data_IF_703627908436
#
_entry.id   IF_703627908436
#
_cell.length_a   1.000
_cell.length_b   1.000
_cell.length_c   1.000
_cell.angle_alpha   90.00
_cell.angle_beta   90.00
_cell.angle_gamma   90.00
#
_symmetry.space_group_name_H-M   'P 1'
#
loop_
_entity.id
_entity.type
_entity.pdbx_description
1 polymer ?
#
# COMPACT_ATOMS: atom_id res chain seq x y z
N UNK A 1 7.16 16.25 14.44
CA UNK A 1 6.84 15.08 15.29
C UNK A 1 6.77 14.73 15.99
N UNK A 2 6.00 13.42 16.46
CA UNK A 2 6.45 13.34 17.97
C UNK A 2 6.39 12.09 18.49
N UNK A 3 6.58 11.03 19.13
CA UNK A 3 6.36 9.78 19.13
C UNK A 3 6.32 9.14 20.75
N UNK A 4 5.20 8.28 20.80
CA UNK A 4 4.95 8.15 22.42
C UNK A 4 4.78 6.86 22.28
N UNK A 5 5.26 5.62 23.32
CA UNK A 5 5.05 4.44 23.55
C UNK A 5 4.32 4.06 24.76
N UNK A 6 2.99 3.81 24.46
CA UNK A 6 2.38 3.63 26.31
C UNK A 6 2.95 2.22 26.91
N UNK A 7 2.73 1.81 27.90
CA UNK A 7 2.94 1.15 28.80
C UNK A 7 2.57 -0.30 28.03
N UNK A 8 1.62 -0.59 27.62
CA UNK A 8 0.75 -1.55 26.59
C UNK A 8 1.85 -2.12 25.70
N UNK A 9 2.38 -1.19 25.06
CA UNK A 9 3.33 -1.22 23.65
C UNK A 9 2.96 -0.38 22.94
N UNK A 10 1.42 0.06 22.62
CA UNK A 10 0.67 1.26 21.84
C UNK A 10 1.29 2.28 21.26
N UNK A 11 1.76 2.09 20.02
CA UNK A 11 2.18 3.51 19.79
C UNK A 11 1.91 4.59 19.16
N UNK A 12 1.90 6.09 19.63
CA UNK A 12 1.01 7.26 19.08
C UNK A 12 2.21 7.97 18.83
N UNK A 13 1.49 8.49 17.51
CA UNK A 13 2.39 9.51 16.72
C UNK A 13 1.86 10.68 16.61
N UNK A 14 1.95 12.03 16.72
CA UNK A 14 1.12 13.43 16.72
C UNK A 14 2.22 13.98 15.68
N UNK A 15 1.80 14.59 14.90
CA UNK A 15 2.28 15.61 14.10
C UNK A 15 1.04 16.56 14.39
N UNK A 16 1.40 18.42 14.67
CA UNK A 16 0.98 19.65 14.83
C UNK A 16 0.48 20.37 13.47
N UNK A 17 -0.05 20.40 13.13
CA UNK A 17 -0.84 21.06 11.86
C UNK A 17 -1.80 22.27 12.35
N UNK A 18 -1.70 23.34 11.30
CA UNK A 18 -2.87 24.59 12.28
C UNK A 18 -4.00 24.46 10.44
N UNK A 19 -4.53 23.21 10.74
CA UNK A 19 -6.01 23.14 10.59
C UNK A 19 -7.17 22.84 10.98
N UNK A 20 -8.15 23.64 10.64
CA UNK A 20 -9.77 23.27 10.93
C UNK A 20 -9.79 21.86 11.06
N UNK A 21 -9.58 20.99 10.49
CA UNK A 21 -9.51 19.41 10.69
C UNK A 21 -8.72 18.83 11.68
N UNK A 22 -8.74 17.55 11.76
CA UNK A 22 -7.96 16.51 12.37
C UNK A 22 -8.00 15.29 11.52
N UNK A 23 -6.53 14.51 11.55
CA UNK A 23 -6.95 12.86 11.36
C UNK A 23 -6.87 12.31 12.23
N UNK A 24 -7.03 11.25 12.46
CA UNK A 24 -6.88 10.02 13.57
C UNK A 24 -6.44 8.99 12.82
N UNK A 25 -5.68 7.95 12.52
CA UNK A 25 -5.61 6.65 12.11
C UNK A 25 -4.86 5.45 12.88
N UNK A 26 -5.94 4.54 12.80
CA UNK A 26 -5.19 3.64 13.42
C UNK A 26 -4.60 2.60 12.63
N UNK A 27 -3.68 2.13 12.68
CA UNK A 27 -2.58 1.17 11.92
C UNK A 27 -2.49 0.08 12.38
N UNK A 28 -3.03 -1.02 11.71
CA UNK A 28 -2.49 -2.64 12.14
C UNK A 28 -1.59 -3.13 11.74
N UNK A 29 -0.65 -3.82 12.08
CA UNK A 29 0.68 -4.24 11.41
C UNK A 29 0.34 -6.15 11.34
N UNK A 30 -0.88 -5.76 10.15
CA UNK A 30 -1.24 -6.83 9.70
C UNK A 30 -1.89 -6.87 8.59
N UNK A 31 -1.97 -7.64 7.40
CA UNK A 31 -2.29 -7.41 5.91
C UNK A 31 -2.36 -9.00 5.04
N UNK A 32 -2.08 -8.44 3.93
CA UNK A 32 -2.04 -10.07 3.12
C UNK A 32 -0.42 -11.00 2.95
N UNK A 33 0.48 -10.47 4.05
CA UNK A 33 1.85 -10.65 4.32
C UNK A 33 1.90 -11.84 5.42
N UNK A 34 0.34 -11.78 6.44
CA UNK A 34 0.57 -12.51 7.65
C UNK A 34 -0.43 -13.27 7.12
N UNK A 35 -1.11 -13.69 6.11
CA UNK A 35 -2.03 -14.93 5.94
C UNK A 35 -1.13 -15.92 5.20
N UNK A 36 -1.63 -17.43 5.76
CA UNK A 36 -1.41 -18.86 4.87
C UNK A 36 -2.65 -18.72 4.40
N UNK A 37 -2.08 -19.51 3.23
CA UNK A 37 -2.83 -19.63 1.89
C UNK A 37 -4.54 -20.25 2.22
N UNK A 38 -4.62 -20.66 3.10
CA UNK A 38 -5.57 -21.35 3.55
C UNK A 38 -7.00 -20.00 3.54
N UNK A 39 -6.05 -18.86 4.42
CA UNK A 39 -7.30 -18.31 5.18
C UNK A 39 -7.28 -16.85 4.25
N UNK A 40 -6.03 -16.36 3.00
CA UNK A 40 -6.19 -15.60 2.25
C UNK A 40 -6.87 -14.58 1.60
N UNK A 41 -6.79 -13.59 2.31
CA UNK A 41 -7.87 -12.73 2.04
C UNK A 41 -8.74 -12.24 3.76
N UNK A 42 -8.19 -12.48 4.69
CA UNK A 42 -9.03 -12.49 5.92
C UNK A 42 -8.45 -11.58 6.70
N UNK A 43 -7.78 -10.53 6.10
CA UNK A 43 -7.21 -8.99 6.65
C UNK A 43 -8.17 -8.31 6.19
N UNK A 44 -8.54 -7.92 4.77
CA UNK A 44 -9.70 -7.57 4.20
C UNK A 44 -11.30 -7.49 4.94
N UNK A 45 -11.44 -9.53 5.14
CA UNK A 45 -12.59 -9.62 5.60
C UNK A 45 -12.70 -9.16 6.83
N UNK A 46 -11.81 -9.25 7.85
CA UNK A 46 -12.16 -8.28 8.75
C UNK A 46 -11.85 -6.67 8.79
N UNK A 47 -11.68 -5.93 8.05
CA UNK A 47 -11.84 -4.47 7.36
C UNK A 47 -13.35 -4.66 7.16
N UNK A 48 -13.84 -5.55 6.68
CA UNK A 48 -15.38 -5.07 6.41
C UNK A 48 -15.88 -5.42 7.77
N UNK A 49 -16.03 -6.67 8.05
CA UNK A 49 -16.51 -6.92 9.46
C UNK A 49 -16.34 -6.19 11.08
N UNK A 50 -15.33 -5.53 10.97
CA UNK A 50 -15.25 -4.07 11.52
C UNK A 50 -16.47 -2.87 11.72
N UNK A 51 -16.99 -2.63 10.56
CA UNK A 51 -17.81 -1.78 9.97
C UNK A 51 -19.31 -2.48 10.14
N UNK A 52 -19.66 -3.72 10.27
CA UNK A 52 -20.68 -4.42 10.22
C UNK A 52 -21.66 -4.35 11.78
N UNK A 53 -20.56 -4.07 12.83
CA UNK A 53 -20.98 -3.27 14.23
C UNK A 53 -20.13 -3.86 15.24
N UNK A 54 -20.40 -3.00 16.17
CA UNK A 54 -19.37 -3.57 17.84
C UNK A 54 -20.68 -3.87 19.09
N UNK A 55 -20.09 -4.36 19.91
CA UNK A 55 -21.22 -4.46 21.49
C UNK A 55 -21.69 -3.41 21.70
N UNK A 56 -21.51 -2.09 21.07
CA UNK A 56 -22.10 -0.72 21.74
C UNK A 56 -22.85 0.03 20.59
N UNK A 57 -22.41 -0.27 18.79
CA UNK A 57 -22.64 0.66 17.97
C UNK A 57 -23.20 -0.39 16.78
N UNK A 58 -24.42 -0.13 16.31
CA UNK A 58 -24.85 -0.98 14.84
C UNK A 58 -23.68 0.02 13.61
N UNK A 59 -23.85 -1.22 12.42
CA UNK A 59 -23.12 0.10 11.33
C UNK A 59 -23.65 1.02 11.12
N UNK A 60 -24.95 1.64 11.11
CA UNK A 60 -25.44 2.89 10.86
C UNK A 60 -25.12 3.70 11.80
N UNK A 61 -25.12 3.37 12.95
CA UNK A 61 -24.52 4.30 14.09
C UNK A 61 -23.19 4.47 13.90
N UNK A 62 -22.38 3.71 13.58
CA UNK A 62 -20.82 3.91 13.29
C UNK A 62 -20.81 4.80 12.20
N UNK A 63 -21.04 5.00 10.83
CA UNK A 63 -21.28 6.06 9.85
C UNK A 63 -22.23 7.47 10.53
N UNK A 64 -23.14 7.28 10.59
CA UNK A 64 -24.06 8.50 11.17
C UNK A 64 -23.57 9.29 12.40
N UNK A 65 -22.84 8.68 13.43
CA UNK A 65 -21.83 9.24 14.14
C UNK A 65 -20.78 10.70 13.96
N UNK A 66 -20.46 10.02 12.66
CA UNK A 66 -18.99 10.92 12.15
C UNK A 66 -19.77 11.64 10.28
N UNK A 67 -20.34 11.20 9.92
CA UNK A 67 -20.98 11.77 8.93
C UNK A 67 -22.48 12.55 8.76
N UNK A 68 -22.76 12.83 9.91
CA UNK A 68 -23.63 13.84 10.48
C UNK A 68 -23.26 14.99 11.30
N UNK A 69 -21.25 14.98 11.42
CA UNK A 69 -21.00 15.99 11.83
C UNK A 69 -19.62 16.40 10.62
N UNK A 70 -20.04 15.83 9.12
CA UNK A 70 -18.86 16.37 8.23
C UNK A 70 -17.99 15.47 8.31
N UNK A 71 -17.90 14.73 8.86
CA UNK A 71 -16.39 14.03 8.95
C UNK A 71 -16.63 12.81 8.11
N UNK A 72 -15.30 11.93 7.55
CA UNK A 72 -15.13 10.98 6.81
C UNK A 72 -14.51 9.75 7.73
N UNK A 73 -14.89 8.84 7.75
CA UNK A 73 -14.60 7.49 8.18
C UNK A 73 -14.41 6.26 7.26
N UNK A 74 -12.98 5.64 7.34
CA UNK A 74 -12.85 4.87 5.93
C UNK A 74 -11.64 3.57 6.61
N UNK A 75 -11.59 2.64 5.39
CA UNK A 75 -10.72 1.76 6.00
C UNK A 75 -10.16 1.28 4.22
N UNK A 76 -8.78 1.03 4.84
CA UNK A 76 -7.85 -0.24 3.49
C UNK A 76 -6.94 -1.01 3.82
N UNK A 77 -7.25 -2.15 3.55
CA UNK A 77 -6.02 -3.25 3.52
C UNK A 77 -4.96 -3.14 2.22
N UNK A 78 -3.70 -3.52 3.30
CA UNK A 78 -2.71 -3.36 1.86
C UNK A 78 -1.76 -4.77 2.40
N UNK A 79 -0.93 -4.71 1.75
CA UNK A 79 0.07 -6.43 2.27
C UNK A 79 0.32 -6.32 3.21
N UNK A 80 1.18 -5.02 4.14
CA UNK A 80 1.60 -5.36 5.42
C UNK A 80 0.73 -4.38 6.38
N UNK A 81 -0.22 -3.95 6.38
CA UNK A 81 -0.94 -3.15 7.35
C UNK A 81 -2.76 -2.99 6.90
N UNK A 82 -3.04 -2.92 7.61
CA UNK A 82 -4.83 -2.60 7.71
C UNK A 82 -4.93 -1.16 8.36
N UNK A 83 -5.89 -0.40 8.13
CA UNK A 83 -5.77 0.76 8.46
C UNK A 83 -7.27 1.86 8.12
N UNK A 84 -8.05 2.13 9.75
CA UNK A 84 -9.05 2.75 10.07
C UNK A 84 -8.78 4.13 10.17
N UNK A 85 -9.63 4.51 9.82
CA UNK A 85 -8.98 6.30 9.61
C UNK A 85 -10.50 7.59 9.64
N UNK A 86 -10.28 8.27 10.73
CA UNK A 86 -11.53 9.53 10.70
C UNK A 86 -10.94 10.52 10.48
N UNK A 87 -11.12 11.65 9.69
CA UNK A 87 -10.97 12.91 8.72
C UNK A 87 -11.81 13.57 9.33
N UNK A 88 -12.07 14.56 10.29
CA UNK A 88 -13.31 15.60 10.78
C UNK A 88 -12.47 16.86 11.21
N UNK A 89 -13.77 18.20 11.61
CA UNK A 89 -13.05 18.84 12.56
C UNK A 89 -12.68 18.65 13.83
N UNK A 90 -11.57 19.42 14.12
CA UNK A 90 -10.52 19.31 15.52
C UNK A 90 -11.55 19.38 16.62
N UNK A 91 -12.73 19.94 16.72
CA UNK A 91 -13.77 19.82 18.03
C UNK A 91 -14.37 18.89 18.36
N UNK A 92 -14.58 18.04 17.16
CA UNK A 92 -15.14 16.68 17.53
C UNK A 92 -14.10 15.50 17.19
N UNK A 93 -12.91 15.56 17.89
CA UNK A 93 -12.10 14.46 18.17
C UNK A 93 -12.34 13.39 19.11
N UNK A 94 -12.59 13.97 20.20
CA UNK A 94 -13.32 12.87 21.24
C UNK A 94 -14.27 12.26 20.35
N UNK A 95 -15.03 12.46 19.86
CA UNK A 95 -15.87 11.57 19.03
C UNK A 95 -15.12 10.51 17.84
N UNK A 96 -14.41 10.65 17.34
CA UNK A 96 -13.56 10.16 16.76
C UNK A 96 -12.70 9.24 17.32
N UNK A 97 -11.87 9.44 18.17
CA UNK A 97 -11.12 8.63 19.31
C UNK A 97 -11.72 7.37 19.90
N UNK A 98 -13.10 7.49 20.35
CA UNK A 98 -14.31 6.75 21.01
C UNK A 98 -15.22 5.91 19.91
N UNK A 99 -15.42 6.11 18.67
CA UNK A 99 -15.47 5.38 17.40
C UNK A 99 -14.41 4.51 17.20
N UNK A 100 -13.21 4.86 16.78
CA UNK A 100 -12.39 3.75 16.56
C UNK A 100 -11.53 2.68 17.08
N UNK A 101 -11.95 3.52 18.69
CA UNK A 101 -11.81 2.67 19.81
C UNK A 101 -12.34 1.65 20.16
N UNK A 102 -14.18 1.68 20.01
CA UNK A 102 -14.54 0.99 20.03
C UNK A 102 -15.01 -0.43 18.48
N UNK A 103 -14.60 0.37 17.60
CA UNK A 103 -14.70 -0.17 16.41
C UNK A 103 -13.27 -0.91 16.28
N UNK A 104 -11.98 -1.06 16.70
CA UNK A 104 -10.73 -1.66 17.11
C UNK A 104 -10.99 -2.62 18.70
N UNK A 105 -11.63 -2.56 19.44
CA UNK A 105 -11.36 -2.83 20.31
C UNK A 105 -13.15 -3.81 20.99
N UNK A 106 -13.96 -3.64 20.12
CA UNK A 106 -15.62 -4.46 20.48
C UNK A 106 -16.45 -4.70 19.21
N UNK A 107 -15.35 -5.19 18.10
CA UNK A 107 -16.00 -5.87 17.29
C UNK A 107 -17.20 -7.33 17.36
N UNK A 108 -18.47 -7.15 17.05
CA UNK A 108 -19.10 -8.39 17.08
C UNK A 108 -19.00 -9.83 16.62
N UNK A 109 -18.19 -9.74 15.35
CA UNK A 109 -18.27 -10.91 14.09
C UNK A 109 -19.40 -11.63 14.26
N UNK A 110 -20.81 -10.68 13.74
CA UNK A 110 -22.33 -11.85 14.28
C UNK A 110 -22.09 -12.64 12.48
N UNK A 111 -22.65 -14.10 12.98
CA UNK A 111 -22.42 -14.92 12.12
C UNK A 111 -23.57 -14.36 10.60
N UNK A 112 -24.10 -14.09 10.89
CA UNK A 112 -24.76 -13.46 9.76
C UNK A 112 -24.36 -12.17 8.81
N UNK A 113 -23.71 -11.48 10.03
CA UNK A 113 -22.85 -10.56 9.04
C UNK A 113 -21.71 -10.58 7.89
N UNK A 114 -21.47 -12.29 9.00
CA UNK A 114 -19.99 -12.90 8.36
C UNK A 114 -20.39 -13.47 6.69
N UNK A 115 -22.22 -13.95 6.97
CA UNK A 115 -22.27 -14.44 5.28
C UNK A 115 -22.52 -13.50 4.53
N UNK A 116 -23.42 -12.00 5.06
CA UNK A 116 -23.67 -11.54 3.93
C UNK A 116 -22.74 -10.83 3.41
N UNK A 117 -21.31 -10.33 4.66
CA UNK A 117 -20.53 -9.72 3.90
C UNK A 117 -19.11 -10.59 3.17
N UNK A 118 -19.51 -12.15 3.29
CA UNK A 118 -19.10 -12.83 2.65
C UNK A 118 -19.10 -12.72 1.20
N UNK A 119 -20.64 -12.62 0.48
CA UNK A 119 -21.08 -12.30 -0.61
C UNK A 119 -20.00 -10.98 -0.99
N UNK A 120 -20.09 -10.08 -0.42
CA UNK A 120 -19.57 -8.56 -0.86
C UNK A 120 -18.22 -9.22 -1.25
N UNK A 121 -17.39 -9.49 -0.28
CA UNK A 121 -16.09 -9.66 -0.90
C UNK A 121 -15.84 -10.64 -2.00
N UNK A 122 -16.22 -11.57 -1.90
CA UNK A 122 -16.25 -12.67 -3.11
C UNK A 122 -16.69 -11.69 -4.44
N UNK A 123 -17.58 -10.80 -4.21
CA UNK A 123 -18.32 -9.99 -5.55
C UNK A 123 -16.75 -9.20 -5.87
N UNK A 124 -15.69 -8.48 -5.19
CA UNK A 124 -15.23 -7.41 -4.95
C UNK A 124 -13.66 -8.72 -5.59
N UNK A 125 -13.22 -9.32 -5.11
CA UNK A 125 -12.65 -10.51 -5.80
C UNK A 125 -12.75 -10.73 -7.18
N UNK A 126 -13.89 -10.90 -7.81
CA UNK A 126 -14.04 -11.44 -8.89
C UNK A 126 -14.28 -10.14 -9.85
N UNK A 127 -14.76 -8.66 -9.13
CA UNK A 127 -14.47 -7.10 -9.94
C UNK A 127 -12.77 -7.41 -10.03
N UNK A 128 -11.97 -7.65 -9.40
CA UNK A 128 -10.81 -7.46 -9.76
C UNK A 128 -10.35 -8.47 -10.71
N UNK A 129 -10.61 -9.88 -10.68
CA UNK A 129 -10.22 -10.74 -11.71
C UNK A 129 -10.90 -10.66 -12.96
N UNK A 130 -11.96 -10.02 -13.24
CA UNK A 130 -12.81 -9.56 -14.28
C UNK A 130 -11.96 -8.55 -15.01
N UNK A 131 -11.44 -7.27 -14.10
CA UNK A 131 -10.85 -6.11 -14.72
C UNK A 131 -9.22 -6.57 -14.72
N UNK A 132 -8.66 -6.58 -16.23
CA UNK A 132 -7.19 -6.83 -16.69
C UNK A 132 -6.28 -5.71 -16.30
N UNK A 133 -6.70 -4.44 -15.80
CA UNK A 133 -6.40 -3.52 -15.29
C UNK A 133 -5.90 -3.88 -14.04
N UNK A 134 -6.59 -4.21 -13.06
CA UNK A 134 -6.15 -4.86 -11.81
C UNK A 134 -5.65 -5.86 -12.04
N UNK A 135 -6.11 -7.36 -12.11
CA UNK A 135 -5.77 -8.43 -12.19
C UNK A 135 -4.15 -8.75 -12.75
N UNK A 136 -3.69 -7.76 -13.99
CA UNK A 136 -2.09 -7.65 -14.14
C UNK A 136 -1.24 -7.71 -12.78
N UNK A 137 -1.59 -6.50 -11.84
CA UNK A 137 -0.92 -6.96 -11.02
C UNK A 137 -1.07 -7.66 -9.79
N UNK A 138 -2.17 -8.75 -9.81
CA UNK A 138 -2.06 -9.38 -8.79
C UNK A 138 -0.96 -11.03 -9.46
N UNK A 139 -1.30 -11.09 -10.68
CA UNK A 139 -0.64 -11.64 -11.45
C UNK A 139 0.91 -11.69 -11.40
N UNK A 140 1.42 -10.47 -11.42
CA UNK A 140 2.65 -9.80 -11.42
C UNK A 140 3.12 -10.33 -10.11
N UNK A 141 2.84 -9.85 -8.90
CA UNK A 141 3.14 -10.25 -7.15
C UNK A 141 3.48 -11.61 -7.34
N UNK A 142 2.03 -12.76 -7.92
CA UNK A 142 2.05 -13.95 -7.70
C UNK A 142 3.54 -14.63 -8.63
N UNK A 143 3.88 -14.04 -9.74
CA UNK A 143 4.62 -14.49 -10.48
C UNK A 143 6.08 -13.82 -10.05
N UNK A 144 6.40 -13.00 -9.78
CA UNK A 144 7.51 -12.07 -8.68
C UNK A 144 8.04 -12.71 -7.72
N UNK A 145 6.98 -12.69 -6.53
CA UNK A 145 7.76 -13.91 -5.65
C UNK A 145 7.04 -15.40 -5.74
N UNK A 146 8.31 -16.28 -5.46
CA UNK A 146 7.87 -17.53 -5.10
C UNK A 146 7.66 -18.33 -3.73
N UNK A 147 8.45 -17.30 -2.69
CA UNK A 147 8.36 -18.08 -1.41
C UNK A 147 7.51 -16.34 -0.58
N UNK A 148 7.96 -15.58 -0.69
CA UNK A 148 7.45 -14.10 0.30
C UNK A 148 5.75 -14.38 -0.30
N UNK A 149 5.41 -14.04 1.08
CA UNK A 149 3.86 -14.01 1.19
C UNK A 149 2.85 -12.82 0.43
N UNK A 150 4.28 -11.47 -0.01
CA UNK A 150 4.03 -10.63 -1.33
C UNK A 150 2.95 -11.15 -2.59
N UNK A 151 3.33 -12.39 -2.74
CA UNK A 151 2.79 -13.37 -4.03
C UNK A 151 1.11 -13.38 -3.56
N UNK A 152 0.46 -13.83 -2.34
CA UNK A 152 -0.74 -13.35 -2.24
C UNK A 152 -1.85 -11.95 -2.51
N UNK A 153 -2.89 -12.24 -2.66
CA UNK A 153 -3.75 -11.19 -3.58
C UNK A 153 -4.71 -10.93 -1.64
N UNK A 154 -4.00 -9.69 -1.98
CA UNK A 154 -4.98 -8.46 -1.10
C UNK A 154 -6.42 -9.34 -0.32
N UNK A 155 -6.93 -8.94 -1.63
CA UNK A 155 -8.56 -9.71 -1.53
C UNK A 155 -8.56 -11.07 -1.48
N UNK A 156 -7.62 -12.01 -1.48
CA UNK A 156 -7.65 -13.06 -1.20
C UNK A 156 -8.42 -13.84 -2.44
N UNK A 157 -8.52 -15.56 -2.23
CA UNK A 157 -9.17 -15.66 -3.67
C UNK A 157 -10.45 -16.37 -3.46
N UNK A 158 -10.85 -16.91 -4.16
CA UNK A 158 -12.81 -17.09 -4.25
C UNK A 158 -12.44 -18.70 -3.56
N UNK A 159 -11.77 -19.55 -3.44
CA UNK A 159 -11.59 -20.41 -2.70
C UNK A 159 -11.62 -20.75 -1.19
N UNK A 160 -10.42 -19.26 -0.83
CA UNK A 160 -9.94 -19.13 0.52
C UNK A 160 -11.27 -18.57 1.36
N UNK A 161 -11.80 -17.01 0.40
CA UNK A 161 -12.64 -16.11 1.22
C UNK A 161 -13.64 -17.61 1.75
N UNK A 162 -14.41 -18.24 0.86
CA UNK A 162 -15.82 -19.10 1.35
C UNK A 162 -15.30 -19.99 1.93
N UNK A 163 -13.87 -20.42 1.90
CA UNK A 163 -13.51 -21.37 3.59
C UNK A 163 -13.53 -20.98 4.77
N UNK A 164 -13.27 -19.46 4.84
CA UNK A 164 -12.98 -18.59 6.18
C UNK A 164 -14.20 -19.09 7.20
N UNK A 165 -13.53 -19.05 8.45
CA UNK A 165 -15.04 -18.97 9.49
C UNK A 165 -14.81 -18.15 10.39
N UNK A 166 -16.02 -18.08 10.78
CA UNK A 166 -15.89 -17.14 12.27
C UNK A 166 -14.75 -17.25 13.04
N UNK A 167 -14.59 -18.75 13.92
CA UNK A 167 -13.36 -18.59 14.37
C UNK A 167 -12.33 -18.41 13.87
N UNK A 168 -11.92 -18.80 12.69
CA UNK A 168 -10.54 -17.58 11.64
C UNK A 168 -10.35 -16.35 11.75
N UNK A 169 -11.54 -15.78 11.54
CA UNK A 169 -11.58 -14.34 11.89
C UNK A 169 -11.24 -13.69 13.65
N UNK A 170 -12.27 -14.24 14.56
CA UNK A 170 -11.65 -14.42 15.65
C UNK A 170 -10.63 -14.40 15.82
N UNK A 171 -9.87 -15.84 15.32
CA UNK A 171 -8.41 -16.20 16.05
C UNK A 171 -7.19 -15.32 15.28
N UNK A 172 -7.12 -14.54 13.61
CA UNK A 172 -6.66 -13.78 13.45
C UNK A 172 -6.67 -12.29 13.96
N UNK A 173 -7.95 -11.83 14.50
CA UNK A 173 -8.11 -10.66 15.17
C UNK A 173 -7.66 -10.55 16.53
N UNK A 174 -7.83 -11.58 17.61
CA UNK A 174 -6.87 -12.08 18.82
C UNK A 174 -5.64 -11.71 18.54
N UNK A 175 -5.21 -12.45 17.44
CA UNK A 175 -3.64 -12.61 17.62
C UNK A 175 -2.84 -10.81 17.13
N UNK A 176 -3.66 -10.55 15.89
CA UNK A 176 -3.07 -9.27 15.00
C UNK A 176 -3.69 -7.58 15.68
N UNK A 177 -4.73 -7.80 16.13
CA UNK A 177 -4.94 -6.51 16.88
C UNK A 177 -4.51 -6.82 18.17
N UNK A 178 -3.68 -6.16 18.49
CA UNK A 178 -2.80 -5.84 19.86
C UNK A 178 -1.94 -4.75 19.72
N UNK A 179 -2.15 -4.37 21.35
CA UNK A 179 -1.47 -2.66 21.18
C UNK A 179 -0.38 -2.51 21.24
N UNK A 180 0.81 -3.38 20.83
CA UNK A 180 1.90 -3.20 20.55
C UNK A 180 2.01 -3.52 19.08
N UNK A 181 0.93 -4.15 18.19
CA UNK A 181 0.98 -4.29 17.01
C UNK A 181 -0.04 -3.11 16.76
N UNK A 182 -0.40 -2.04 17.01
CA UNK A 182 -0.78 -1.01 16.71
C UNK A 182 -0.39 0.71 16.62
N UNK A 183 -0.03 1.06 15.73
CA UNK A 183 0.75 2.73 15.56
C UNK A 183 -0.89 3.91 15.58
N UNK A 184 -1.00 4.29 16.29
CA UNK A 184 -2.06 5.27 16.56
C UNK A 184 -1.23 6.56 15.69
N UNK A 185 -1.60 7.47 14.97
CA UNK A 185 -1.02 8.11 13.83
C UNK A 185 -2.25 9.85 14.30
N UNK A 186 -1.91 10.77 14.77
CA UNK A 186 -3.12 12.09 14.89
C UNK A 186 -2.23 12.93 13.66
N UNK A 187 -2.49 13.89 12.90
CA UNK A 187 -2.14 14.72 12.19
C UNK A 187 -3.27 15.69 12.14
N UNK A 188 -3.43 17.45 12.83
CA UNK A 188 -3.71 18.14 13.33
C UNK A 188 -3.15 19.05 14.47
N UNK A 189 -4.06 19.93 15.13
CA UNK A 189 -3.74 20.52 16.25
C UNK A 189 -4.72 20.04 17.35
N UNK A 190 -4.41 19.30 17.97
CA UNK A 190 -5.28 18.56 19.11
C UNK A 190 -4.26 18.53 20.46
N UNK A 191 -4.84 19.24 21.34
CA UNK A 191 -4.55 19.66 22.80
C UNK A 191 -5.09 17.81 23.58
N UNK A 192 -3.73 17.49 24.15
CA UNK A 192 -3.72 16.20 25.34
C UNK A 192 -4.43 15.18 24.59
N UNK A 193 -4.17 15.22 22.56
CA UNK A 193 -4.57 13.96 22.11
C UNK A 193 -4.05 12.44 22.71
N UNK A 194 -2.67 12.60 23.06
CA UNK A 194 -2.18 11.18 23.57
C UNK A 194 -2.75 10.55 24.99
N UNK A 195 -3.53 11.83 25.63
CA UNK A 195 -4.29 11.53 27.22
C UNK A 195 -5.52 10.58 26.37
N UNK A 196 -6.27 11.47 25.63
CA UNK A 196 -7.42 10.99 25.41
C UNK A 196 -7.43 9.90 24.40
N UNK A 197 -6.32 9.26 23.81
CA UNK A 197 -6.09 8.08 23.06
C UNK A 197 -6.07 6.80 23.83
N UNK A 198 -4.87 7.40 25.07
CA UNK A 198 -4.63 6.24 26.24
C UNK A 198 -5.87 6.27 27.12
N UNK A 199 -6.69 6.73 27.18
CA UNK A 199 -8.17 6.77 27.83
C UNK A 199 -9.28 5.67 27.05
N UNK A 200 -9.09 6.00 26.02
CA UNK A 200 -9.89 4.99 24.76
C UNK A 200 -9.65 3.75 25.04
N UNK A 201 -8.44 3.58 24.26
CA UNK A 201 -7.60 2.80 23.97
C UNK A 201 -7.10 1.80 25.00
N UNK A 202 -7.92 1.05 25.93
CA UNK A 202 -7.89 -0.03 27.10
C UNK A 202 -7.08 -1.35 26.98
N UNK A 203 -6.32 -1.67 26.24
CA UNK A 203 -5.88 -2.97 25.89
C UNK A 203 -5.00 -3.12 26.70
N UNK A 204 -5.07 -4.57 27.01
CA UNK A 204 -4.05 -5.52 27.88
C UNK A 204 -2.52 -5.66 27.19
N UNK A 205 -1.34 -5.09 28.17
CA UNK A 205 -0.30 -5.35 27.13
C UNK A 205 -0.85 -7.00 26.77
N UNK A 206 0.36 -7.11 25.59
CA UNK A 206 0.11 -8.46 24.69
C UNK A 206 1.93 -8.38 24.33
N UNK A 207 2.09 -10.53 24.21
CA UNK A 207 3.23 -10.17 23.68
C UNK A 207 3.01 -9.73 22.24
N UNK A 208 4.23 -9.56 21.04
CA UNK A 208 4.24 -9.32 19.79
C UNK A 208 4.25 -10.52 19.17
N UNK A 209 3.17 -10.24 17.94
CA UNK A 209 3.52 -11.26 17.20
C UNK A 209 4.47 -11.07 15.92
N UNK A 210 5.44 -11.04 15.68
CA UNK A 210 6.48 -10.70 14.48
C UNK A 210 6.48 -11.84 13.36
N UNK A 211 6.03 -11.68 12.41
CA UNK A 211 6.42 -12.17 10.93
C UNK A 211 7.85 -12.75 10.69
N UNK A 212 7.74 -14.08 10.44
CA UNK A 212 9.25 -14.39 10.39
C UNK A 212 9.28 -13.91 9.19
N UNK A 213 10.99 -13.43 8.83
CA UNK A 213 11.51 -13.33 7.65
C UNK A 213 11.46 -13.96 6.77
N UNK A 214 11.24 -13.94 5.42
CA UNK A 214 11.26 -15.04 4.48
C UNK A 214 12.67 -14.55 3.56
N UNK A 215 13.29 -15.55 3.35
CA UNK A 215 14.52 -15.70 2.21
C UNK A 215 13.62 -15.69 0.89
N UNK A 216 13.49 -14.54 0.21
CA UNK A 216 13.23 -14.74 -1.35
C UNK A 216 14.44 -14.82 -2.19
N UNK A 217 14.07 -15.98 -3.11
CA UNK A 217 15.17 -15.82 -4.32
C UNK A 217 15.04 -15.71 -4.91
N UNK A 218 16.47 -14.12 -5.39
CA UNK A 218 16.18 -13.44 -6.58
C UNK A 218 16.25 -13.73 -7.99
N UNK A 219 15.90 -13.02 -8.72
CA UNK A 219 15.29 -13.15 -10.05
C UNK A 219 16.10 -13.71 -11.33
N UNK A 220 16.66 -15.14 -11.44
CA UNK A 220 18.09 -15.31 -12.28
C UNK A 220 17.56 -15.35 -13.37
N UNK A 221 16.42 -15.40 -14.16
CA UNK A 221 16.12 -15.42 -15.61
C UNK A 221 15.18 -14.47 -15.74
N UNK A 222 14.46 -13.99 -17.20
CA UNK A 222 13.25 -13.63 -17.58
C UNK A 222 12.27 -14.62 -17.52
N UNK A 223 11.17 -14.17 -17.05
CA UNK A 223 9.67 -15.32 -16.45
C UNK A 223 8.71 -14.11 -17.86
N UNK A 224 7.97 -14.84 -18.42
CA UNK A 224 7.14 -14.61 -19.44
C UNK A 224 5.27 -15.36 -19.31
N UNK A 225 4.08 -14.50 -18.89
CA UNK A 225 3.01 -15.37 -18.44
C UNK A 225 2.31 -14.71 -19.23
N UNK A 226 1.70 -14.96 -19.84
CA UNK A 226 0.92 -14.84 -20.61
C UNK A 226 -0.62 -15.23 -21.16
N UNK A 227 -1.80 -14.14 -20.61
CA UNK A 227 -3.10 -15.08 -20.29
C UNK A 227 -4.10 -14.35 -22.04
N UNK A 228 -4.81 -15.02 -22.64
CA UNK A 228 -5.39 -14.58 -23.44
C UNK A 228 -6.77 -14.32 -23.27
N UNK A 229 -7.48 -13.05 -23.00
CA UNK A 229 -8.76 -13.07 -22.72
C UNK A 229 -9.45 -12.53 -24.09
N UNK A 230 -10.76 -12.25 -24.16
CA UNK A 230 -11.87 -11.81 -24.69
C UNK A 230 -11.73 -10.11 -24.23
N UNK A 231 -11.23 -9.24 -24.77
CA UNK A 231 -10.79 -7.78 -24.03
C UNK A 231 -10.76 -6.86 -25.30
N UNK A 232 -10.74 -5.68 -25.72
CA UNK A 232 -10.49 -4.70 -26.27
C UNK A 232 -9.22 -4.41 -26.57
N UNK A 233 -8.14 -4.40 -25.48
CA UNK A 233 -6.87 -4.16 -25.34
C UNK A 233 -5.78 -4.79 -24.50
N UNK A 234 -5.21 -4.80 -24.80
CA UNK A 234 -3.87 -5.97 -24.03
C UNK A 234 -3.48 -4.81 -23.07
N UNK A 235 -3.26 -5.48 -21.58
CA UNK A 235 -2.37 -4.95 -20.71
C UNK A 235 -1.59 -5.52 -19.85
N UNK A 236 -0.32 -4.95 -20.06
CA UNK A 236 1.34 -5.68 -19.58
C UNK A 236 1.82 -4.73 -18.93
N UNK A 237 2.08 -5.69 -17.79
CA UNK A 237 3.32 -4.73 -16.55
C UNK A 237 4.73 -5.77 -17.07
N UNK A 238 5.58 -4.86 -16.73
CA UNK A 238 7.34 -5.61 -16.73
C UNK A 238 7.20 -5.09 -14.83
N UNK A 239 7.89 -6.36 -14.70
CA UNK A 239 8.29 -5.84 -12.97
C UNK A 239 10.14 -6.40 -12.92
N UNK A 240 10.28 -6.06 -12.03
CA UNK A 240 11.46 -5.91 -11.17
C UNK A 240 11.47 -6.16 -9.37
N UNK A 241 12.37 -7.53 -9.20
CA UNK A 241 12.24 -7.15 -7.86
C UNK A 241 13.19 -6.11 -7.23
N UNK A 242 13.28 -5.81 -6.32
CA UNK A 242 14.20 -4.54 -5.71
C UNK A 242 14.06 -4.70 -4.33
N UNK A 243 14.43 -4.01 -3.67
CA UNK A 243 14.94 -4.07 -2.23
C UNK A 243 14.10 -3.21 -0.97
N UNK A 244 14.30 -3.42 -0.05
CA UNK A 244 13.22 -3.04 1.05
C UNK A 244 13.25 -1.67 1.38
N UNK A 245 12.14 -0.65 1.91
CA UNK A 245 12.10 0.56 2.07
C UNK A 245 13.90 1.27 2.97
N UNK A 246 13.88 0.56 3.71
CA UNK A 246 15.06 0.76 4.66
C UNK A 246 16.62 1.10 3.58
N UNK A 247 16.83 0.01 2.78
CA UNK A 247 17.42 0.08 2.11
C UNK A 247 17.87 1.28 1.16
N UNK A 248 19.60 1.71 1.20
CA UNK A 248 19.82 2.81 0.60
C UNK A 248 19.47 2.94 -1.05
N UNK A 249 19.43 1.57 -1.69
CA UNK A 249 19.05 1.36 -3.05
C UNK A 249 17.87 2.03 -3.53
N UNK A 250 16.68 1.71 -2.19
CA UNK A 250 15.48 2.46 -2.43
C UNK A 250 15.49 4.02 -2.95
N UNK A 251 15.91 4.85 -2.73
CA UNK A 251 16.01 6.01 -2.94
C UNK A 251 15.94 6.10 -4.48
N UNK A 252 17.27 5.31 -4.81
CA UNK A 252 17.75 5.56 -6.09
C UNK A 252 16.75 4.99 -6.96
N UNK A 253 16.05 3.70 -6.81
CA UNK A 253 15.14 3.68 -7.35
C UNK A 253 13.37 4.01 -7.77
N UNK A 254 13.63 5.32 -6.55
CA UNK A 254 12.03 6.07 -6.11
C UNK A 254 12.83 7.14 -7.72
N UNK A 255 14.19 7.29 -7.63
CA UNK A 255 14.55 8.51 -8.28
C UNK A 255 14.62 7.87 -10.05
N UNK A 256 14.68 6.48 -10.33
CA UNK A 256 14.86 6.03 -11.48
C UNK A 256 13.28 6.12 -11.75
N UNK A 257 12.49 5.60 -10.97
CA UNK A 257 11.00 5.76 -11.54
C UNK A 257 10.24 6.89 -11.88
N UNK A 258 11.11 7.95 -10.93
CA UNK A 258 10.58 9.49 -11.42
C UNK A 258 11.18 10.05 -13.10
N UNK A 259 12.19 9.55 -13.66
CA UNK A 259 12.87 9.62 -14.31
C UNK A 259 11.88 8.97 -15.64
N UNK A 260 11.41 7.54 -15.10
CA UNK A 260 10.95 7.02 -16.41
C UNK A 260 9.26 7.22 -16.54
N UNK A 261 8.84 7.51 -15.39
CA UNK A 261 7.09 7.57 -15.30
C UNK A 261 6.82 8.78 -14.26
N UNK A 262 7.15 10.03 -14.49
CA UNK A 262 6.71 11.28 -13.82
C UNK A 262 5.37 11.72 -14.18
N UNK A 263 4.64 11.21 -15.23
CA UNK A 263 3.82 11.87 -15.95
C UNK A 263 3.94 12.25 -17.42
N UNK A 264 3.61 13.21 -18.15
CA UNK A 264 3.31 13.14 -19.39
C UNK A 264 4.79 13.62 -20.23
N UNK A 265 5.45 14.27 -19.19
CA UNK A 265 7.02 14.66 -18.95
C UNK A 265 7.78 13.78 -19.10
N UNK A 266 7.47 12.40 -18.56
CA UNK A 266 8.40 11.49 -18.40
C UNK A 266 8.86 10.80 -19.76
N UNK A 267 10.33 9.86 -19.81
CA UNK A 267 10.66 9.43 -20.78
C UNK A 267 10.07 8.31 -21.54
N UNK A 268 9.32 7.38 -20.77
CA UNK A 268 8.41 6.55 -21.48
C UNK A 268 7.00 7.22 -22.44
N UNK A 269 6.55 8.47 -21.41
CA UNK A 269 5.52 9.14 -21.84
C UNK A 269 5.66 9.64 -23.33
N UNK A 270 6.69 10.53 -23.19
CA UNK A 270 7.31 11.14 -24.04
C UNK A 270 7.32 10.49 -25.82
N UNK A 271 8.36 9.38 -25.58
CA UNK A 271 8.98 7.97 -26.50
C UNK A 271 7.39 6.95 -27.28
N UNK A 272 6.81 6.82 -26.48
CA UNK A 272 5.49 5.41 -26.68
C UNK A 272 4.26 6.72 -27.12
N UNK A 273 3.88 7.43 -26.06
CA UNK A 273 2.47 8.11 -26.66
C UNK A 273 2.63 9.47 -27.03
N UNK A 274 3.74 10.34 -27.00
CA UNK A 274 3.71 11.66 -27.79
C UNK A 274 4.07 11.30 -29.12
N UNK A 275 5.51 10.12 -29.66
CA UNK A 275 6.22 10.32 -29.97
C UNK A 275 5.25 9.77 -31.64
N UNK A 276 4.46 8.43 -30.74
CA UNK A 276 4.05 7.32 -31.74
C UNK A 276 3.09 7.37 -31.36
N UNK A 277 2.03 7.65 -30.37
CA UNK A 277 0.59 7.38 -30.14
C UNK A 277 0.48 5.60 -30.19
N UNK A 278 1.22 4.88 -29.45
CA UNK A 278 1.48 3.52 -28.98
C UNK A 278 0.44 3.12 -27.76
N UNK A 279 0.13 3.72 -26.76
CA UNK A 279 -0.58 3.31 -25.78
C UNK A 279 -1.55 4.19 -25.13
N UNK A 280 -2.48 4.01 -24.85
CA UNK A 280 -3.41 4.57 -23.89
C UNK A 280 -3.12 4.99 -22.73
N UNK A 281 -2.53 3.69 -21.70
CA UNK A 281 -1.94 4.63 -20.94
C UNK A 281 -0.31 3.41 -20.40
N UNK A 282 -0.24 4.53 -19.52
CA UNK A 282 1.58 3.68 -19.52
C UNK A 282 1.72 4.69 -17.61
N UNK A 283 3.13 3.67 -17.21
CA UNK A 283 3.34 4.30 -16.00
C UNK A 283 4.42 3.29 -14.97
N UNK A 284 4.56 4.22 -14.31
CA UNK A 284 5.96 3.49 -13.67
C UNK A 284 4.72 3.33 -12.05
N UNK A 285 5.78 2.16 -11.28
CA UNK A 285 5.22 2.11 -9.99
C UNK A 285 6.32 1.51 -8.90
N UNK A 286 7.13 2.14 -8.14
CA UNK A 286 7.92 1.50 -7.48
C UNK A 286 7.12 1.09 -5.52
N UNK A 287 7.11 0.35 -5.24
CA UNK A 287 7.05 -0.26 -3.88
C UNK A 287 7.99 -0.67 -3.36
N UNK A 288 8.15 -0.42 -1.90
CA UNK A 288 9.11 -0.87 -0.90
C UNK A 288 8.73 -0.88 0.45
N UNK A 289 8.62 -2.15 1.00
CA UNK A 289 7.84 -2.43 1.98
C UNK A 289 8.68 -2.87 3.32
N UNK A 290 8.63 -3.53 4.41
CA UNK A 290 9.49 -3.68 5.17
C UNK A 290 10.79 -4.27 5.25
N UNK A 291 10.41 -5.48 4.23
CA UNK A 291 11.59 -6.56 3.64
C UNK A 291 11.49 -7.31 2.52
N UNK A 292 10.72 -6.47 1.47
CA UNK A 292 10.61 -6.29 0.22
C UNK A 292 10.45 -5.16 -0.58
N UNK A 293 10.84 -5.34 -1.76
CA UNK A 293 9.87 -4.21 -2.75
C UNK A 293 10.18 -4.42 -4.24
N UNK A 294 9.40 -3.76 -4.82
CA UNK A 294 9.55 -4.01 -6.51
C UNK A 294 9.23 -2.69 -7.07
N UNK A 295 9.66 -2.68 -8.69
CA UNK A 295 9.16 -1.23 -9.29
C UNK A 295 8.80 -2.13 -10.80
N UNK A 296 7.80 -1.92 -11.48
CA UNK A 296 6.87 -2.50 -12.56
C UNK A 296 6.47 -0.87 -13.20
N UNK A 297 6.66 -1.20 -14.64
CA UNK A 297 6.36 -0.69 -16.23
C UNK A 297 5.26 -1.04 -16.25
N UNK A 298 4.14 -0.51 -16.13
CA UNK A 298 3.24 -0.91 -16.98
C UNK A 298 2.21 0.08 -18.09
N UNK A 299 1.69 -0.86 -19.29
CA UNK A 299 1.22 0.16 -20.24
C UNK A 299 -0.06 -1.06 -20.44
N UNK A 300 -1.48 -0.53 -21.60
CA UNK A 300 -2.68 -0.63 -22.34
C UNK A 300 -2.38 -0.07 -23.54
N UNK A 301 -2.44 -0.82 -24.54
CA UNK A 301 -2.27 -0.93 -26.14
C UNK A 301 -2.63 -1.79 -26.44
N UNK A 302 -3.07 -1.79 -28.10
CA UNK A 302 -3.19 -2.60 -29.00
C UNK A 302 -2.76 -3.89 -29.35
N UNK A 303 -2.92 -4.66 -29.35
CA UNK A 303 -2.18 -6.36 -29.63
C UNK A 303 -1.07 -5.60 -30.31
N UNK A 304 -1.11 -5.15 -31.70
CA UNK A 304 -0.32 -4.97 -32.80
C UNK A 304 1.00 -3.95 -31.90
N UNK A 305 0.74 -3.50 -31.36
CA UNK A 305 1.78 -2.52 -30.33
C UNK A 305 2.42 -3.10 -29.51
N UNK A 306 1.96 -4.14 -28.77
CA UNK A 306 2.71 -4.51 -27.93
C UNK A 306 4.40 -4.80 -27.69
N UNK A 307 4.46 -5.19 -28.62
CA UNK A 307 6.31 -5.92 -29.02
C UNK A 307 7.41 -4.36 -28.99
N UNK A 308 6.51 -3.67 -29.72
CA UNK A 308 7.53 -2.35 -30.20
C UNK A 308 7.57 -1.61 -28.92
N UNK A 309 6.23 -1.33 -27.48
CA UNK A 309 6.26 -0.82 -26.63
C UNK A 309 7.20 -1.55 -25.73
N UNK A 310 7.12 -2.89 -25.79
CA UNK A 310 8.00 -3.74 -24.81
C UNK A 310 9.49 -3.18 -25.17
N UNK A 311 9.86 -3.19 -26.60
CA UNK A 311 11.51 -2.97 -27.05
C UNK A 311 11.78 -1.54 -26.52
N UNK A 312 11.05 -0.45 -26.57
CA UNK A 312 11.24 0.68 -26.61
C UNK A 312 11.76 1.00 -24.68
N UNK A 313 10.99 0.20 -23.91
CA UNK A 313 10.81 0.49 -22.61
C UNK A 313 12.09 -0.48 -21.96
N UNK A 314 12.40 -1.84 -22.74
CA UNK A 314 13.52 -2.39 -22.31
C UNK A 314 15.07 -1.18 -22.62
N UNK A 315 14.81 -0.77 -24.31
CA UNK A 315 15.85 -0.08 -24.42
C UNK A 315 16.14 1.65 -23.33
N UNK A 316 14.85 2.35 -22.90
CA UNK A 316 15.00 2.84 -22.20
C UNK A 316 15.68 2.82 -20.73
N UNK A 317 15.37 1.48 -20.06
CA UNK A 317 15.92 1.12 -18.86
C UNK A 317 17.77 1.19 -19.02
N UNK A 318 17.53 0.35 -20.26
CA UNK A 318 19.33 0.12 -20.77
C UNK A 318 19.92 1.64 -20.72
N UNK A 319 18.90 2.46 -20.90
CA UNK A 319 19.70 4.08 -20.88
C UNK A 319 19.66 4.89 -19.92
N UNK A 320 19.25 4.06 -18.45
CA UNK A 320 19.15 5.17 -17.69
C UNK A 320 20.86 5.01 -17.14
N UNK A 321 21.33 4.11 -17.43
CA UNK A 321 23.10 3.83 -17.13
C UNK A 321 23.93 5.48 -17.85
N UNK A 322 23.19 5.81 -18.70
CA UNK A 322 23.47 6.79 -19.66
C UNK A 322 22.47 8.98 -19.54
N UNK A 323 21.73 8.08 -18.08
CA UNK A 323 21.06 9.08 -18.33
C UNK A 323 21.77 10.81 -17.68
N UNK A 324 21.08 12.17 -17.97
CA UNK A 324 21.99 13.44 -17.87
C UNK A 324 21.43 13.53 -16.52
N UNK A 325 22.57 14.55 -16.42
CA UNK A 325 22.08 15.46 -15.20
C UNK A 325 21.65 16.50 -14.63
N UNK A 326 20.53 16.80 -16.12
CA UNK A 326 19.50 17.51 -15.64
C UNK A 326 17.97 16.27 -15.58
N UNK A 327 17.95 15.42 -16.28
CA UNK A 327 16.88 14.44 -16.15
C UNK A 327 16.45 13.43 -14.56
N UNK A 328 17.70 13.52 -13.80
CA UNK A 328 18.14 13.60 -12.68
C UNK A 328 17.63 14.43 -11.70
N UNK A 329 18.14 15.92 -12.13
CA UNK A 329 17.60 17.27 -10.98
C UNK A 329 15.72 17.66 -11.80
N UNK A 330 16.08 17.13 -12.58
CA UNK A 330 13.86 17.06 -12.45
C UNK A 330 13.29 16.22 -12.20
N UNK A 331 13.76 14.86 -11.51
CA UNK A 331 12.85 13.79 -10.91
C UNK A 331 13.16 14.05 -9.68
N UNK A 332 14.39 14.86 -8.91
CA UNK A 332 14.30 14.96 -8.24
C UNK A 332 13.14 16.07 -7.71
N UNK A 333 13.49 16.64 -8.12
CA UNK A 333 12.43 18.34 -8.10
C UNK A 333 11.24 17.48 -8.30
N UNK A 334 10.76 16.78 -8.89
CA UNK A 334 9.73 16.31 -9.18
C UNK A 334 8.77 15.24 -7.48
N UNK A 335 9.62 14.74 -7.31
CA UNK A 335 9.88 13.73 -5.94
C UNK A 335 9.60 14.79 -4.97
N UNK A 336 10.25 15.86 -4.65
CA UNK A 336 10.09 16.85 -3.58
C UNK A 336 8.56 17.36 -3.55
N UNK A 337 8.43 17.74 -4.70
CA UNK A 337 7.41 18.48 -5.03
C UNK A 337 5.58 17.76 -4.75
N UNK A 338 5.87 16.59 -5.05
CA UNK A 338 4.93 15.89 -5.43
C UNK A 338 4.70 15.06 -3.48
N UNK A 339 5.84 15.04 -2.97
CA UNK A 339 6.19 14.00 -1.50
C UNK A 339 5.29 15.64 -0.49
N UNK A 340 5.65 16.45 -0.81
CA UNK A 340 5.38 17.96 0.21
C UNK A 340 3.92 18.28 -0.13
N UNK A 341 3.06 18.15 -1.70
CA UNK A 341 2.02 18.32 -1.73
C UNK A 341 0.73 17.37 -1.55
N UNK A 342 1.15 16.07 -1.53
CA UNK A 342 0.62 15.07 -1.52
C UNK A 342 0.70 15.10 0.38
N UNK A 343 1.41 15.29 1.42
CA UNK A 343 1.62 15.49 2.22
C UNK A 343 0.84 16.77 2.62
N UNK A 344 -0.05 17.64 1.95
CA UNK A 344 -0.88 18.72 2.68
C UNK A 344 -2.06 18.17 3.37
N UNK A 345 -2.37 17.02 2.79
CA UNK A 345 -3.91 16.07 3.34
C UNK A 345 -2.98 15.77 4.43
N UNK A 346 -4.24 15.71 5.64
CA UNK A 346 -3.79 15.39 7.12
C UNK A 346 -3.63 14.12 7.24
N UNK A 347 -5.13 13.31 5.86
CA UNK A 347 -4.86 11.67 6.00
C UNK A 347 -3.53 11.00 5.56
N UNK A 348 -2.97 11.47 4.04
CA UNK A 348 -2.35 11.25 3.48
C UNK A 348 -0.59 11.59 4.47
N UNK A 349 -0.67 12.51 5.10
CA UNK A 349 0.46 12.64 6.38
C UNK A 349 0.42 11.51 7.54
N UNK A 350 -0.85 11.13 7.83
CA UNK A 350 -0.92 10.34 8.81
C UNK A 350 -0.43 8.85 8.52
N UNK A 351 -0.81 8.18 6.98
CA UNK A 351 -0.57 7.01 6.69
C UNK A 351 1.13 7.36 6.04
N UNK A 352 1.69 8.68 5.55
CA UNK A 352 3.10 8.44 5.28
C UNK A 352 4.45 8.10 7.09
N UNK A 353 3.46 8.64 8.04
CA UNK A 353 4.03 8.55 8.88
C UNK A 353 4.05 7.10 10.06
N UNK A 354 3.09 6.76 10.01
CA UNK A 354 2.72 5.53 9.95
C UNK A 354 3.64 4.32 9.60
N UNK A 355 3.75 4.37 7.87
CA UNK A 355 4.49 3.75 6.81
C UNK A 355 5.66 3.73 7.05
N UNK A 356 6.55 4.91 7.40
CA UNK A 356 8.11 4.65 7.95
C UNK A 356 7.87 4.34 9.49
N UNK A 357 7.29 4.52 10.61
CA UNK A 357 7.20 3.47 11.55
C UNK A 357 6.76 2.23 11.69
N UNK A 358 6.00 1.85 10.23
CA UNK A 358 6.22 0.38 10.13
C UNK A 358 7.15 -0.21 9.61
N UNK A 359 7.94 0.12 8.95
CA UNK A 359 9.30 0.21 8.54
C UNK A 359 10.76 0.33 9.40
N UNK A 360 10.41 0.91 11.05
CA UNK A 360 11.19 1.00 11.70
C UNK A 360 11.92 2.34 11.72
N UNK A 361 12.00 3.56 10.53
CA UNK A 361 13.02 4.05 10.25
C UNK A 361 11.52 5.42 10.01
N UNK A 362 11.20 6.05 11.24
CA UNK A 362 10.42 7.41 11.71
C UNK A 362 10.64 8.68 11.39
N UNK A 363 11.86 8.72 11.25
CA UNK A 363 13.08 9.90 10.82
C UNK A 363 12.94 10.01 9.68
N UNK A 364 12.84 8.63 8.76
CA UNK A 364 12.62 8.55 7.03
C UNK A 364 11.72 9.61 6.55
N UNK A 365 10.62 10.07 7.22
CA UNK A 365 9.55 10.78 6.59
C UNK A 365 10.08 12.17 6.60
N UNK A 366 10.91 12.89 7.54
CA UNK A 366 11.71 13.97 7.40
C UNK A 366 12.91 13.81 6.66
N UNK A 367 13.58 12.50 6.56
CA UNK A 367 14.89 12.69 5.87
C UNK A 367 14.90 12.30 4.44
N UNK A 368 13.61 11.69 3.97
CA UNK A 368 13.36 11.07 2.76
C UNK A 368 13.44 12.03 1.70
N UNK A 369 13.42 13.30 1.85
CA UNK A 369 13.91 14.19 0.71
C UNK A 369 15.45 14.65 0.50
N UNK A 370 15.94 14.87 1.82
CA UNK A 370 17.35 14.02 1.84
C UNK A 370 17.88 13.48 1.48
N UNK A 371 17.40 12.19 1.48
CA UNK A 371 18.01 10.96 1.22
C UNK A 371 17.92 11.06 -0.68
N UNK A 372 16.82 11.27 -1.02
CA UNK A 372 16.51 11.57 -3.12
C UNK A 372 17.88 12.73 -3.46
N UNK A 373 17.83 14.01 -2.54
CA UNK A 373 18.60 14.73 -2.50
C UNK A 373 20.56 14.69 -3.46
N UNK A 374 20.67 13.21 -2.26
CA UNK A 374 21.94 12.29 -2.19
C UNK A 374 21.95 11.77 -3.81
N UNK A 375 21.37 11.10 -4.46
CA UNK A 375 21.57 10.28 -5.14
C UNK A 375 22.04 10.91 -6.34
N UNK A 376 23.05 9.95 -6.72
CA UNK A 376 24.00 10.12 -8.10
C UNK A 376 23.77 9.68 -9.44
N UNK A 377 24.64 10.02 -9.96
CA UNK A 377 24.34 9.27 -11.48
C UNK A 377 25.13 7.57 -11.22
N UNK A 378 26.29 8.12 -10.74
CA UNK A 378 26.57 6.61 -10.35
C UNK A 378 25.98 5.41 -9.51
N UNK A 379 24.80 6.04 -8.95
CA UNK A 379 23.92 5.19 -8.00
C UNK A 379 23.04 4.08 -8.61
N UNK A 380 22.74 5.36 -9.81
CA UNK A 380 21.28 5.09 -11.17
C UNK A 380 22.26 3.97 -11.73
N UNK A 381 23.38 4.00 -12.18
CA UNK A 381 24.09 3.60 -12.82
C UNK A 381 24.19 1.93 -12.40
N UNK A 382 24.72 1.51 -10.90
CA UNK A 382 24.80 0.85 -10.10
C UNK A 382 23.48 -0.24 -9.87
N UNK A 383 22.63 0.82 -9.62
CA UNK A 383 20.58 0.42 -9.29
C UNK A 383 20.85 -0.67 -10.83
N UNK A 384 20.62 -0.25 -11.95
CA UNK A 384 20.26 -0.79 -13.12
C UNK A 384 20.85 -1.79 -13.44
N UNK A 385 22.36 -1.98 -12.77
CA UNK A 385 23.51 -3.57 -13.48
C UNK A 385 22.74 -4.03 -12.22
N UNK A 386 21.84 -3.62 -10.86
CA UNK A 386 22.18 -4.54 -9.79
C UNK A 386 20.72 -5.40 -10.08
N UNK A 387 19.73 -4.89 -10.38
CA UNK A 387 17.79 -5.18 -10.39
C UNK A 387 17.43 -4.47 -12.11
N UNK A 388 17.65 -4.25 -12.78
CA UNK A 388 16.95 -4.39 -13.97
C UNK A 388 17.80 -5.51 -14.97
N UNK A 389 18.36 -6.14 -14.59
CA UNK A 389 18.61 -7.12 -15.47
C UNK A 389 17.78 -8.67 -16.24
N UNK A 390 16.91 -8.97 -14.74
CA UNK A 390 15.89 -10.24 -14.67
C UNK A 390 14.53 -9.54 -14.50
N UNK A 391 13.37 -9.52 -14.93
CA UNK A 391 12.49 -9.30 -15.31
C UNK A 391 10.92 -10.36 -15.06
N UNK A 392 9.95 -9.96 -14.83
CA UNK A 392 8.53 -10.91 -14.86
C UNK A 392 7.66 -10.11 -15.96
N UNK A 393 7.55 -10.51 -17.15
CA UNK A 393 6.57 -10.06 -17.66
C UNK A 393 5.44 -10.82 -17.63
N UNK A 394 4.43 -10.10 -17.37
CA UNK A 394 2.98 -10.27 -17.28
C UNK A 394 2.28 -9.76 -18.50
N UNK A 395 1.43 -10.76 -19.04
CA UNK A 395 0.46 -9.61 -20.45
C UNK A 395 -0.93 -10.30 -20.28
N UNK A 396 -1.90 -9.24 -20.24
CA UNK A 396 -2.98 -10.08 -20.41
C UNK A 396 -3.36 -9.72 -21.73
N UNK A 397 -3.66 -10.49 -22.53
CA UNK A 397 -3.80 -9.59 -23.84
C UNK A 397 -5.06 -10.17 -24.95
N UNK A 398 -5.33 -9.51 -26.00
CA UNK A 398 -6.40 -9.67 -26.56
C UNK A 398 -6.33 -10.72 -27.40
N UNK A 399 -7.48 -11.92 -27.67
CA UNK A 399 -7.83 -12.46 -27.91
C UNK A 399 -7.53 -12.98 -29.62
#
# INVERSE_FOLDING_TARGET
MKKTILKNGLTIITEKRNTKSVTIQVTVKAGSNYEDERIAGISHFIEHMLFEGTKNRTAIQIANEIESLGGEINAMTSTEKTIYYVTILKKYFQTAVEILADLIQNPLFDEKAIEKERSVVLDEVNLVIDDPKRYQWVLLQKKLYKKHPAKNPIYGTPEAVKSITRQDIINYYEKHYKPNNIIITVVGNIKDAEQKIEQAFTFQPSEVHKREKVEEPEQEKIETHTENRDILHSYIVIGYKTVPRTHEDSYTIDVIRAILGRGQSSKLFDEIRIKRGLAYSLGVYHDAETDYGWIAIYYGADKKNIEEIKQIILKEVKNLSKVSSKEIKDAKKFIEGNYYLENEDNHEMADNLASWELVGDLKGAEEYIKRIKKVTKQDIKKVVQKYFQNYVYVGIEQK
#
